data_IF_481152748066
#
_entry.id   IF_481152748066
#
_cell.length_a   1.000
_cell.length_b   1.000
_cell.length_c   1.000
_cell.angle_alpha   90.00
_cell.angle_beta   90.00
_cell.angle_gamma   90.00
#
_symmetry.space_group_name_H-M   'P 1'
#
loop_
_entity.id
_entity.type
_entity.pdbx_description
1 polymer ?
#
# COMPACT_ATOMS: atom_id res chain seq x y z
N UNK A 1 -30.32 5.31 2.96
CA UNK A 1 -30.10 4.78 4.03
C UNK A 1 -27.90 4.75 4.57
N UNK A 2 -28.31 5.44 5.77
CA UNK A 2 -27.07 6.28 5.72
C UNK A 2 -25.84 4.57 6.11
N UNK A 3 -24.76 4.69 5.93
CA UNK A 3 -23.65 3.66 6.41
C UNK A 3 -23.97 3.55 7.55
N UNK A 4 -23.72 2.04 8.82
CA UNK A 4 -23.66 2.07 9.79
C UNK A 4 -21.85 1.62 9.99
N UNK A 5 -21.69 1.29 9.28
CA UNK A 5 -20.66 0.50 9.27
C UNK A 5 -19.30 0.66 8.35
N UNK A 6 -17.99 1.58 8.84
CA UNK A 6 -17.10 1.75 8.03
C UNK A 6 -15.68 1.36 7.84
N UNK A 7 -15.17 0.57 6.73
CA UNK A 7 -14.43 0.13 6.51
C UNK A 7 -12.83 0.64 6.18
N UNK A 8 -11.57 0.71 7.15
CA UNK A 8 -10.77 1.41 7.07
C UNK A 8 -10.17 0.87 5.73
N UNK A 9 -9.79 1.75 4.85
CA UNK A 9 -8.74 1.28 3.50
C UNK A 9 -7.42 2.34 3.16
N UNK A 10 -7.63 3.45 4.31
CA UNK A 10 -6.07 4.24 4.13
C UNK A 10 -6.01 4.37 6.25
N UNK A 11 -4.74 4.11 6.35
CA UNK A 11 -4.38 4.74 7.75
C UNK A 11 -3.60 6.26 7.65
N UNK A 12 -3.01 6.25 7.10
CA UNK A 12 -1.87 7.44 6.83
C UNK A 12 -1.14 7.83 8.12
N UNK A 13 -1.61 9.11 8.51
CA UNK A 13 -0.86 9.51 9.91
C UNK A 13 -2.13 8.96 10.78
N UNK A 14 -2.66 7.85 10.50
CA UNK A 14 -4.05 7.98 11.53
C UNK A 14 -3.68 6.41 12.16
N UNK A 15 -2.36 6.20 12.01
CA UNK A 15 -1.97 4.84 12.24
C UNK A 15 -2.24 4.57 14.39
N UNK A 16 -2.29 5.80 15.15
CA UNK A 16 -2.69 5.66 16.25
C UNK A 16 -4.11 5.38 16.82
N UNK A 17 -4.94 5.67 16.06
CA UNK A 17 -6.32 5.29 15.70
C UNK A 17 -7.00 4.61 14.69
N UNK A 18 -6.36 4.03 13.82
CA UNK A 18 -7.10 3.52 13.00
C UNK A 18 -6.15 1.94 12.32
N UNK A 19 -6.82 1.04 11.82
CA UNK A 19 -6.27 -0.17 11.61
C UNK A 19 -6.60 -0.76 10.20
N UNK A 20 -5.98 -0.96 9.04
CA UNK A 20 -5.95 -1.28 8.16
C UNK A 20 -7.03 -2.18 7.87
N UNK A 21 -8.38 -2.40 7.04
CA UNK A 21 -9.12 -3.38 6.87
C UNK A 21 -10.11 -4.04 8.61
N UNK A 22 -10.14 -3.10 9.38
CA UNK A 22 -10.73 -3.09 10.79
C UNK A 22 -11.88 -2.00 10.55
N UNK A 23 -13.27 -2.59 11.23
CA UNK A 23 -14.95 -1.82 11.07
C UNK A 23 -15.11 -1.06 12.27
N UNK A 24 -15.52 -0.04 11.87
CA UNK A 24 -15.43 1.17 12.85
C UNK A 24 -17.39 1.35 12.53
N UNK A 25 -18.12 1.47 13.98
CA UNK A 25 -19.17 1.60 13.95
C UNK A 25 -19.42 3.47 13.35
N UNK A 26 -19.78 3.73 12.09
CA UNK A 26 -20.20 5.15 12.15
C UNK A 26 -21.04 5.85 13.04
N UNK A 27 -20.75 7.45 13.40
CA UNK A 27 -21.76 7.69 14.43
C UNK A 27 -21.70 8.82 13.91
N UNK A 28 -21.33 9.31 13.54
CA UNK A 28 -21.88 10.73 12.16
C UNK A 28 -21.38 10.68 10.93
N UNK A 29 -22.11 11.03 10.20
CA UNK A 29 -21.69 11.36 8.65
C UNK A 29 -21.28 12.86 8.10
N UNK A 30 -20.81 13.39 7.99
CA UNK A 30 -20.89 15.29 7.36
C UNK A 30 -20.48 14.98 6.18
N UNK A 31 -21.42 15.27 5.16
CA UNK A 31 -20.98 15.05 3.55
C UNK A 31 -20.71 16.03 3.01
N UNK A 32 -21.25 17.41 3.82
CA UNK A 32 -20.66 18.81 3.39
C UNK A 32 -18.75 19.00 3.49
N UNK A 33 -18.20 18.11 4.51
CA UNK A 33 -17.18 18.59 5.09
C UNK A 33 -16.17 17.01 4.73
N UNK A 34 -16.93 16.03 3.70
CA UNK A 34 -15.99 15.20 3.77
C UNK A 34 -15.65 13.88 5.02
N UNK A 35 -16.32 14.03 6.05
CA UNK A 35 -15.82 13.69 7.20
C UNK A 35 -16.65 12.47 7.90
N UNK A 36 -16.00 11.48 8.66
CA UNK A 36 -16.99 10.54 9.40
C UNK A 36 -16.48 10.37 10.69
N UNK A 37 -17.16 10.56 11.57
CA UNK A 37 -16.74 10.02 13.07
C UNK A 37 -17.16 8.98 13.19
N UNK A 38 -15.65 8.27 13.69
CA UNK A 38 -16.14 7.14 14.78
C UNK A 38 -15.36 6.90 15.93
N UNK A 39 -15.31 5.88 16.47
CA UNK A 39 -14.54 5.67 17.66
C UNK A 39 -13.08 4.50 17.17
N UNK A 40 -11.95 5.68 17.33
CA UNK A 40 -10.83 5.08 17.09
C UNK A 40 -10.12 3.63 17.61
N UNK A 41 -9.18 3.18 17.30
CA UNK A 41 -8.87 1.76 18.28
C UNK A 41 -7.93 2.83 19.76
N UNK A 42 -7.84 3.84 19.91
CA UNK A 42 -7.36 4.30 21.38
C UNK A 42 -8.96 4.63 22.23
N UNK A 43 -9.85 4.19 21.78
CA UNK A 43 -11.27 4.75 22.36
C UNK A 43 -11.52 5.57 22.46
N UNK A 44 -10.91 7.02 21.51
CA UNK A 44 -11.65 8.14 21.25
C UNK A 44 -12.37 8.34 20.19
N UNK A 45 -13.50 9.00 20.33
CA UNK A 45 -14.18 10.04 19.39
C UNK A 45 -13.45 11.30 18.56
N UNK A 46 -13.51 10.34 17.10
CA UNK A 46 -12.83 11.32 15.93
C UNK A 46 -13.36 11.31 14.85
N UNK A 47 -13.37 12.52 14.26
CA UNK A 47 -13.05 13.10 12.96
C UNK A 47 -12.41 12.87 12.26
N UNK A 48 -12.61 11.39 11.17
CA UNK A 48 -11.44 10.95 10.09
C UNK A 48 -12.08 11.71 8.68
N UNK A 49 -11.42 11.43 7.89
CA UNK A 49 -11.77 12.27 6.27
C UNK A 49 -12.40 11.00 5.78
N UNK A 50 -13.02 11.01 5.07
CA UNK A 50 -13.96 9.99 4.30
C UNK A 50 -13.16 9.13 3.46
N UNK A 51 -12.04 9.40 3.06
CA UNK A 51 -10.98 8.98 2.06
C UNK A 51 -10.82 7.63 2.89
N UNK A 52 -10.60 6.82 4.24
CA UNK A 52 -9.78 6.82 5.51
C UNK A 52 -10.49 5.17 4.68
N UNK A 53 -11.88 5.66 4.58
CA UNK A 53 -13.16 4.38 4.57
C UNK A 53 -13.83 3.96 3.35
N UNK A 54 -14.31 2.39 3.45
CA UNK A 54 -15.41 2.32 2.48
C UNK A 54 -16.10 1.33 3.08
N UNK A 55 -17.16 2.62 2.81
CA UNK A 55 -18.55 2.31 3.55
C UNK A 55 -19.61 1.68 2.59
N UNK A 56 -19.25 1.00 1.93
CA UNK A 56 -20.00 0.34 0.52
C UNK A 56 -20.49 -0.79 1.47
N UNK A 57 -19.93 -1.96 2.14
CA UNK A 57 -19.91 -3.18 2.81
C UNK A 57 -19.50 -3.90 1.68
N UNK A 58 -18.85 -3.72 1.01
CA UNK A 58 -17.93 -4.84 0.21
C UNK A 58 -16.65 -5.42 1.18
N UNK A 59 -16.43 -6.71 1.53
CA UNK A 59 -15.04 -7.06 1.78
C UNK A 59 -14.21 -6.33 1.36
N UNK A 60 -12.97 -5.91 2.33
CA UNK A 60 -11.91 -4.81 1.55
C UNK A 60 -10.75 -6.15 1.24
N UNK A 61 -9.51 -6.13 0.08
CA UNK A 61 -9.53 -7.20 -0.26
C UNK A 61 -8.06 -7.25 0.22
N UNK A 62 -7.35 -7.90 0.69
CA UNK A 62 -6.10 -8.02 1.55
C UNK A 62 -4.76 -8.74 0.87
N UNK A 63 -3.69 -8.58 1.24
CA UNK A 63 -2.84 -9.38 1.09
C UNK A 63 -2.61 -10.27 2.18
N UNK A 64 -2.54 -11.46 1.74
CA UNK A 64 -2.57 -12.45 2.40
C UNK A 64 -1.09 -13.74 2.49
N UNK A 65 -0.41 -13.81 1.29
CA UNK A 65 0.68 -14.15 0.86
C UNK A 65 1.52 -13.93 0.04
N UNK A 66 2.86 -13.82 0.64
CA UNK A 66 4.04 -12.92 -0.53
C UNK A 66 5.03 -13.89 -0.46
N UNK A 67 5.06 -13.89 -1.71
CA UNK A 67 6.40 -15.17 -2.49
C UNK A 67 7.84 -14.48 -2.73
N UNK A 68 8.50 -14.63 -2.54
CA UNK A 68 9.74 -14.21 -2.90
C UNK A 68 10.70 -14.92 -3.99
N UNK A 69 11.05 -14.83 -5.03
CA UNK A 69 10.83 -15.57 -6.55
C UNK A 69 12.59 -15.72 -6.26
N UNK A 70 13.32 -14.22 -6.35
CA UNK A 70 14.27 -14.20 -6.82
C UNK A 70 15.31 -13.88 -5.09
N UNK A 71 16.81 -14.64 -5.73
CA UNK A 71 17.90 -14.47 -4.25
C UNK A 71 17.69 -12.97 -3.63
N UNK A 72 18.07 -12.51 -2.21
CA UNK A 72 17.81 -11.54 -1.90
C UNK A 72 18.77 -10.56 -2.54
N UNK A 73 19.90 -11.06 -2.93
CA UNK A 73 21.30 -10.43 -3.38
C UNK A 73 21.25 -10.11 -5.19
N UNK A 74 19.96 -10.23 -5.02
CA UNK A 74 19.41 -9.88 -7.06
C UNK A 74 19.49 -8.55 -7.26
N UNK A 75 19.99 -8.14 -8.07
CA UNK A 75 19.72 -6.61 -7.76
C UNK A 75 18.25 -6.16 -8.48
N UNK A 76 17.71 -6.92 -8.65
CA UNK A 76 15.93 -6.69 -8.44
C UNK A 76 15.31 -7.76 -7.50
N UNK A 77 14.45 -7.55 -6.92
CA UNK A 77 13.80 -9.18 -6.89
C UNK A 77 12.18 -8.42 -6.70
N UNK A 78 11.67 -9.75 -7.43
CA UNK A 78 10.38 -10.20 -8.32
C UNK A 78 9.68 -10.83 -6.75
N UNK A 79 8.27 -10.14 -6.33
CA UNK A 79 7.37 -10.53 -5.15
C UNK A 79 6.37 -10.89 -5.44
N UNK A 80 6.17 -11.73 -5.65
CA UNK A 80 4.46 -12.31 -5.92
C UNK A 80 3.41 -12.04 -4.49
N UNK A 81 2.38 -11.42 -4.78
CA UNK A 81 1.40 -11.11 -4.33
C UNK A 81 0.04 -12.00 -4.12
N UNK A 82 -0.23 -12.20 -3.38
CA UNK A 82 -1.72 -13.33 -3.45
C UNK A 82 -2.63 -12.18 -2.34
N UNK A 83 -3.65 -12.56 -2.80
CA UNK A 83 -4.84 -11.50 -2.38
C UNK A 83 -5.45 -12.23 -2.17
N UNK A 84 -6.94 -11.84 -0.55
CA UNK A 84 -7.97 -12.51 -0.05
C UNK A 84 -9.09 -12.72 -1.07
N UNK A 85 -9.18 -12.92 -2.45
CA UNK A 85 -10.09 -12.53 -3.17
C UNK A 85 -9.71 -13.61 -4.27
N UNK A 86 -8.30 -14.35 -3.81
CA UNK A 86 -7.66 -14.67 -5.14
C UNK A 86 -6.74 -14.75 -5.92
N UNK A 87 -6.53 -13.08 -6.81
CA UNK A 87 -5.89 -13.01 -7.64
C UNK A 87 -4.49 -12.99 -7.17
N UNK A 88 -3.72 -13.00 -7.83
CA UNK A 88 -2.29 -12.42 -8.00
C UNK A 88 -2.23 -11.59 -8.70
N UNK A 89 -0.78 -10.52 -7.67
CA UNK A 89 -0.22 -9.61 -8.11
C UNK A 89 1.28 -9.33 -8.14
N UNK A 90 1.70 -8.67 -8.61
CA UNK A 90 3.93 -8.83 -8.69
C UNK A 90 3.96 -7.48 -8.41
N UNK A 91 5.39 -7.15 -7.93
CA UNK A 91 6.23 -6.09 -7.97
C UNK A 91 7.14 -6.26 -7.82
N UNK A 92 8.53 -6.03 -8.00
CA UNK A 92 10.03 -5.43 -7.70
C UNK A 92 10.60 -4.92 -6.80
N UNK A 93 11.25 -5.38 -6.07
CA UNK A 93 12.29 -4.51 -4.97
C UNK A 93 14.02 -4.03 -5.40
N UNK A 94 14.26 -2.99 -5.01
CA UNK A 94 15.53 -2.47 -6.25
C UNK A 94 16.09 -1.48 -4.67
N UNK A 95 16.89 -0.89 -4.81
CA UNK A 95 17.57 0.20 -4.33
C UNK A 95 18.13 1.17 -5.05
N UNK A 96 18.51 2.05 -4.23
CA UNK A 96 18.85 3.51 -5.56
C UNK A 96 20.49 3.14 -5.63
N UNK A 97 21.25 2.19 -5.27
CA UNK A 97 22.77 1.97 -5.70
C UNK A 97 22.15 0.58 -7.19
N UNK A 98 21.26 0.45 -7.04
CA UNK A 98 21.03 -0.90 -7.87
C UNK A 98 20.43 -0.05 -9.27
N UNK A 99 19.53 0.93 -9.11
CA UNK A 99 18.91 1.95 -9.89
C UNK A 99 20.02 2.80 -10.77
N UNK A 100 21.53 3.42 -10.11
CA UNK A 100 22.38 3.63 -10.55
C UNK A 100 23.19 3.28 -11.41
N UNK A 101 23.70 1.93 -10.95
CA UNK A 101 24.19 0.91 -11.64
C UNK A 101 23.77 0.60 -12.77
N UNK A 102 22.24 0.32 -13.12
CA UNK A 102 21.63 0.04 -14.03
C UNK A 102 20.76 0.27 -14.66
N UNK A 103 20.84 1.60 -14.09
CA UNK A 103 19.88 2.71 -14.89
C UNK A 103 19.84 3.22 -16.54
N UNK A 104 18.98 3.51 -17.13
CA UNK A 104 18.94 4.16 -18.86
C UNK A 104 20.24 4.30 -19.22
N UNK A 105 19.80 4.10 -20.41
CA UNK A 105 20.86 4.69 -21.28
C UNK A 105 20.84 6.54 -21.77
N UNK A 106 19.89 7.04 -21.14
CA UNK A 106 19.70 8.56 -21.46
C UNK A 106 20.25 9.55 -20.36
N UNK A 107 21.06 10.34 -21.46
CA UNK A 107 22.19 11.43 -20.82
C UNK A 107 21.29 12.54 -20.94
N UNK A 108 21.10 13.31 -20.44
CA UNK A 108 21.07 14.59 -20.74
C UNK A 108 22.07 15.79 -19.64
N UNK A 109 22.55 16.27 -20.39
CA UNK A 109 23.89 17.63 -19.96
C UNK A 109 24.56 16.53 -18.98
N UNK A 110 25.20 15.03 -19.58
CA UNK A 110 25.83 14.35 -18.94
C UNK A 110 25.12 14.05 -17.15
N UNK A 111 24.30 13.62 -16.93
CA UNK A 111 23.22 13.60 -16.01
C UNK A 111 22.55 12.27 -16.92
N UNK A 112 21.97 11.30 -16.21
CA UNK A 112 21.96 9.55 -16.91
C UNK A 112 20.06 10.07 -16.22
N UNK A 113 19.21 9.68 -16.94
CA UNK A 113 17.79 9.20 -16.46
C UNK A 113 17.83 7.86 -15.78
N UNK A 114 17.76 7.49 -14.84
CA UNK A 114 18.15 6.27 -13.63
C UNK A 114 16.90 5.32 -13.82
N UNK A 115 15.46 5.67 -13.94
CA UNK A 115 14.30 5.17 -14.01
C UNK A 115 13.15 6.29 -14.78
N UNK A 116 12.32 5.44 -15.30
CA UNK A 116 10.65 6.07 -15.17
C UNK A 116 9.39 4.97 -15.65
N UNK A 117 8.60 5.10 -15.27
CA UNK A 117 7.19 4.69 -15.92
C UNK A 117 6.83 3.37 -15.23
N UNK A 118 7.77 2.84 -14.27
CA UNK A 118 7.31 1.82 -13.61
C UNK A 118 6.83 1.73 -12.23
N UNK A 119 5.33 1.44 -12.16
CA UNK A 119 4.54 1.48 -10.78
C UNK A 119 4.77 0.29 -10.34
N UNK A 120 5.09 -0.47 -10.33
CA UNK A 120 5.07 -1.94 -9.79
C UNK A 120 6.89 -2.41 -9.22
N UNK A 121 7.67 -0.74 -9.14
CA UNK A 121 8.71 -0.64 -8.96
C UNK A 121 8.68 -0.04 -7.08
N UNK A 122 9.27 -1.18 -6.07
CA UNK A 122 9.62 -0.68 -4.85
C UNK A 122 11.05 -0.48 -4.34
N UNK A 123 11.18 0.68 -4.49
CA UNK A 123 12.58 0.99 -4.17
C UNK A 123 13.03 1.05 -2.14
N UNK A 124 13.68 0.29 -1.76
CA UNK A 124 14.01 0.36 -0.43
C UNK A 124 15.68 0.46 -0.55
N UNK A 125 16.13 0.86 0.77
CA UNK A 125 17.35 1.45 1.37
C UNK A 125 18.60 -0.29 1.55
N UNK A 126 17.94 -0.78 1.85
CA UNK A 126 18.44 -2.42 1.69
C UNK A 126 16.94 -3.35 1.34
N UNK A 127 17.47 -4.66 0.39
CA UNK A 127 16.62 -5.46 -0.18
C UNK A 127 17.06 -6.84 1.13
N UNK A 128 15.86 -6.91 2.31
CA UNK A 128 15.88 -7.80 3.00
C UNK A 128 14.54 -8.59 3.14
N UNK A 129 14.37 -9.77 3.76
CA UNK A 129 12.86 -10.45 3.97
C UNK A 129 12.28 -9.41 4.68
N UNK A 130 12.27 -9.09 5.94
CA UNK A 130 12.02 -8.13 6.89
C UNK A 130 11.49 -6.67 6.21
N UNK A 131 13.04 -6.30 5.32
CA UNK A 131 12.40 -5.12 4.77
C UNK A 131 10.79 -5.18 3.52
N UNK A 132 11.21 -5.90 2.59
CA UNK A 132 9.92 -6.33 1.60
C UNK A 132 8.71 -6.38 2.69
N UNK A 133 9.02 -7.09 3.75
CA UNK A 133 7.42 -7.54 4.39
C UNK A 133 6.94 -6.18 5.04
N UNK A 134 7.54 -5.74 5.72
CA UNK A 134 7.27 -4.27 6.62
C UNK A 134 7.11 -3.22 5.19
N UNK A 135 7.58 -3.08 4.33
CA UNK A 135 7.33 -2.22 2.90
C UNK A 135 5.98 -2.09 2.42
N UNK A 136 5.38 -3.91 1.99
CA UNK A 136 4.63 -3.96 1.64
C UNK A 136 2.89 -4.21 2.91
N UNK A 137 3.79 -4.22 4.07
CA UNK A 137 2.24 -4.07 5.02
C UNK A 137 1.94 -2.52 5.17
N UNK A 138 3.22 -1.71 5.30
CA UNK A 138 3.29 -0.64 4.92
C UNK A 138 1.94 0.07 3.97
N UNK A 139 2.74 -0.30 2.57
CA UNK A 139 1.80 0.32 1.78
C UNK A 139 0.28 -0.15 1.39
N UNK A 140 0.00 -1.06 1.92
CA UNK A 140 -1.18 -1.90 1.90
C UNK A 140 -1.94 -0.73 2.92
N UNK A 141 -1.06 -0.47 3.79
CA UNK A 141 -2.13 0.50 4.77
C UNK A 141 -2.70 1.64 4.82
N UNK A 142 -2.08 1.93 3.38
CA UNK A 142 -2.03 3.60 2.83
C UNK A 142 -2.96 3.27 1.34
N UNK A 143 -3.05 2.41 1.31
CA UNK A 143 -4.26 1.79 0.31
C UNK A 143 -3.92 1.81 -0.86
N UNK A 144 -2.27 1.42 -1.19
CA UNK A 144 -1.90 2.01 -2.56
C UNK A 144 -1.35 0.78 -3.20
N UNK A 145 -1.36 -0.60 -2.33
CA UNK A 145 -0.65 -1.58 -2.67
C UNK A 145 -1.09 -2.20 -4.16
N UNK A 146 -2.69 -1.80 -4.54
CA UNK A 146 -2.82 -2.25 -6.03
C UNK A 146 -1.79 -1.23 -6.70
N UNK A 147 -2.03 -0.01 -6.92
CA UNK A 147 -1.44 0.66 -7.15
C UNK A 147 0.07 0.37 -7.98
N UNK A 148 0.69 -0.05 -6.78
CA UNK A 148 2.37 -0.68 -6.20
C UNK A 148 2.67 -1.98 -6.75
N UNK A 149 1.63 -2.55 -7.55
CA UNK A 149 1.56 -3.77 -8.05
C UNK A 149 1.13 -3.72 -9.68
N UNK A 150 0.76 -4.96 -10.49
CA UNK A 150 0.81 -5.50 -11.82
C UNK A 150 0.27 -6.75 -11.74
N UNK A 151 -1.24 -7.06 -12.30
CA UNK A 151 -1.55 -8.54 -12.38
C UNK A 151 -1.02 -9.84 -12.49
N UNK A 152 -0.74 -11.05 -12.39
CA UNK A 152 -0.40 -11.70 -12.96
C UNK A 152 -1.09 -12.20 -14.14
N UNK A 153 -1.09 -12.84 -15.49
CA UNK A 153 -1.81 -12.79 -16.67
C UNK A 153 -1.82 -14.43 -16.49
#
# INVERSE_FOLDING_TARGET
>A
MDPTTATCVHVGVYAHALTYGAEYAVLNHDTDKDQVQVRGDNGKKRWFPTYCFDMTGQPVVRLVRTTIDDPLDSPSVDVVLEFSDGHQRWCYFTTPEMLSQRGGDAQFDGERLLHFGSRHMVVVSSITRAMIEQSLAYIESQGELLDCSRPID
#
